data_IF_238893172473
#
_entry.id   IF_238893172473
#
_cell.length_a   1.000
_cell.length_b   1.000
_cell.length_c   1.000
_cell.angle_alpha   90.00
_cell.angle_beta   90.00
_cell.angle_gamma   90.00
#
_symmetry.space_group_name_H-M   'P 1'
#
loop_
_entity.id
_entity.type
_entity.pdbx_description
1 polymer ?
#
# COMPACT_ATOMS: atom_id res chain seq x y z
N UNK A 1 15.82 -16.80 -0.01
CA UNK A 1 15.99 -15.79 -0.51
C UNK A 1 14.99 -14.89 -1.21
N UNK A 2 14.91 -13.82 -1.28
CA UNK A 2 14.06 -12.68 -1.77
C UNK A 2 14.16 -11.87 -2.39
N UNK A 3 13.70 -11.67 -3.37
CA UNK A 3 13.91 -10.83 -4.60
C UNK A 3 13.32 -9.51 -4.28
N UNK A 4 14.00 -8.54 -4.67
CA UNK A 4 12.83 -6.82 -4.40
C UNK A 4 13.11 -6.41 -5.72
N UNK A 5 11.58 -5.68 -5.51
CA UNK A 5 11.79 -4.64 -6.52
C UNK A 5 11.94 -3.18 -6.21
N UNK A 6 12.69 -2.46 -6.98
CA UNK A 6 13.17 -0.86 -6.81
C UNK A 6 12.10 -0.40 -7.88
N UNK A 7 11.52 0.81 -7.05
CA UNK A 7 10.50 1.55 -7.51
C UNK A 7 11.32 2.68 -8.14
N UNK A 8 10.50 4.01 -8.36
CA UNK A 8 11.12 5.04 -9.30
C UNK A 8 10.02 6.02 -9.57
N UNK A 9 9.39 7.45 -8.80
CA UNK A 9 8.57 7.38 -9.54
C UNK A 9 7.51 8.06 -8.18
N UNK A 10 6.43 8.21 -8.16
CA UNK A 10 5.27 8.53 -7.07
C UNK A 10 4.04 8.95 -8.06
N UNK A 11 2.93 8.76 -7.36
CA UNK A 11 1.62 9.30 -8.02
C UNK A 11 1.32 10.22 -6.89
N UNK A 12 0.64 11.15 -7.76
CA UNK A 12 -0.22 12.10 -7.60
C UNK A 12 -1.51 12.03 -6.85
N UNK A 13 -2.27 12.91 -6.11
CA UNK A 13 -3.71 12.70 -5.54
C UNK A 13 -3.94 13.84 -5.78
N UNK A 14 -5.28 13.72 -6.33
CA UNK A 14 -5.74 14.92 -5.98
C UNK A 14 -7.22 15.05 -5.94
N UNK A 15 -7.93 15.52 -5.41
CA UNK A 15 -7.63 16.65 -4.00
C UNK A 15 -6.94 15.99 -3.31
N UNK A 16 -5.96 16.65 -2.43
CA UNK A 16 -5.28 16.27 -1.79
C UNK A 16 -5.47 15.50 -0.13
N UNK A 17 -5.08 14.99 0.15
CA UNK A 17 -5.40 13.98 1.60
C UNK A 17 -5.04 15.33 2.97
N UNK A 18 -6.41 14.44 3.46
CA UNK A 18 -6.44 15.85 4.80
C UNK A 18 -5.78 15.24 5.70
N UNK A 19 -5.48 15.96 7.05
CA UNK A 19 -4.72 15.38 8.34
C UNK A 19 -5.23 13.67 8.67
N UNK A 20 -6.26 13.39 8.66
CA UNK A 20 -6.76 12.28 9.39
C UNK A 20 -6.42 11.06 8.49
N UNK A 21 -6.82 11.46 7.24
CA UNK A 21 -6.72 10.31 6.19
C UNK A 21 -4.81 10.16 5.95
N UNK A 22 -4.30 10.94 6.03
CA UNK A 22 -2.51 10.59 5.92
C UNK A 22 -2.06 10.55 6.66
N UNK A 23 -2.75 10.28 8.26
CA UNK A 23 -2.13 9.77 9.89
C UNK A 23 -2.64 8.74 9.65
N UNK A 24 -3.95 8.10 9.56
CA UNK A 24 -4.06 6.96 9.10
C UNK A 24 -3.63 6.10 8.33
N UNK A 25 -3.80 6.21 6.89
CA UNK A 25 -2.83 5.85 5.61
C UNK A 25 -0.97 5.43 6.26
N UNK A 26 -0.47 6.41 7.15
CA UNK A 26 0.66 5.86 7.23
C UNK A 26 0.64 4.62 8.41
N UNK A 27 -0.27 5.13 8.94
CA UNK A 27 -0.18 4.27 10.02
C UNK A 27 -0.54 2.42 9.58
N UNK A 28 -1.42 2.86 9.12
CA UNK A 28 -1.80 1.63 8.16
C UNK A 28 -0.70 0.77 7.48
N UNK A 29 -0.05 1.57 7.18
CA UNK A 29 1.21 0.84 5.82
C UNK A 29 2.25 0.63 6.85
N UNK A 30 2.35 0.50 8.32
CA UNK A 30 3.35 -0.22 9.10
C UNK A 30 3.07 -1.28 9.85
N UNK A 31 1.79 -2.06 9.58
CA UNK A 31 1.15 -3.27 9.72
C UNK A 31 1.84 -4.23 9.01
N UNK A 32 2.37 -4.94 9.83
CA UNK A 32 3.11 -6.39 9.09
C UNK A 32 2.60 -7.40 7.88
N UNK A 33 1.07 -7.31 8.41
CA UNK A 33 -0.07 -8.10 7.58
C UNK A 33 -0.74 -7.38 7.97
N UNK A 34 -2.04 -6.54 7.36
CA UNK A 34 -2.97 -5.83 7.50
C UNK A 34 -4.29 -6.33 7.30
N UNK A 35 -4.20 -8.11 6.76
CA UNK A 35 -5.34 -8.57 6.73
C UNK A 35 -5.32 -9.39 8.01
N UNK A 36 -4.72 -9.99 9.13
CA UNK A 36 -4.99 -9.77 10.56
C UNK A 36 -5.62 -9.12 11.14
N UNK A 37 -5.84 -7.81 10.69
CA UNK A 37 -6.23 -6.29 11.42
C UNK A 37 -7.52 -5.84 10.36
N UNK A 38 -7.77 -5.96 9.39
CA UNK A 38 -8.72 -5.52 8.30
C UNK A 38 -8.62 -3.91 8.40
N UNK A 39 -9.28 -3.54 8.80
CA UNK A 39 -9.05 -1.66 9.41
C UNK A 39 -8.60 -1.39 10.67
N UNK A 40 -8.78 -2.77 11.14
CA UNK A 40 -7.94 -2.37 12.86
C UNK A 40 -6.53 -1.95 13.42
N UNK A 41 -6.20 -0.47 13.07
CA UNK A 41 -5.00 0.32 12.82
C UNK A 41 -4.58 0.03 14.45
N UNK A 42 -3.60 -0.49 15.21
CA UNK A 42 -3.50 -0.15 16.58
C UNK A 42 -2.90 0.84 16.79
N UNK A 43 -3.08 1.46 18.11
CA UNK A 43 -2.89 2.62 18.96
C UNK A 43 -0.91 2.77 18.28
N UNK A 44 -0.01 2.23 17.99
CA UNK A 44 1.68 2.29 18.03
C UNK A 44 1.48 1.11 16.93
N UNK A 45 1.19 1.22 15.96
CA UNK A 45 1.52 0.08 14.38
C UNK A 45 3.18 -0.39 14.66
N UNK A 46 4.44 0.75 14.94
CA UNK A 46 5.26 0.67 15.01
C UNK A 46 6.09 0.07 16.33
N UNK A 47 5.46 -0.12 17.47
CA UNK A 47 5.90 -0.50 18.77
C UNK A 47 5.48 -2.17 18.56
N UNK A 48 3.80 -2.14 17.89
CA UNK A 48 3.80 -3.64 17.66
C UNK A 48 4.70 -4.19 16.60
N UNK A 49 5.10 -3.63 15.80
CA UNK A 49 5.99 -4.25 14.60
C UNK A 49 7.31 -4.71 15.20
N UNK A 50 8.13 -3.91 15.92
CA UNK A 50 9.24 -4.02 16.80
C UNK A 50 9.06 -5.23 17.66
N UNK A 51 8.03 -5.82 18.50
CA UNK A 51 7.96 -6.32 19.42
C UNK A 51 7.75 -8.11 18.31
N UNK A 52 6.64 -8.02 17.46
CA UNK A 52 6.84 -9.00 16.52
C UNK A 52 8.22 -9.48 15.88
N UNK A 53 9.04 -8.55 15.45
CA UNK A 53 10.46 -8.80 14.96
C UNK A 53 11.02 -9.60 16.46
N UNK A 54 10.97 -9.20 17.36
CA UNK A 54 11.55 -9.92 18.58
C UNK A 54 11.05 -11.30 18.86
N UNK A 55 10.10 -11.76 18.17
CA UNK A 55 9.76 -12.63 18.75
C UNK A 55 8.88 -12.93 20.14
N UNK A 56 8.74 -11.69 20.62
CA UNK A 56 7.89 -11.33 21.91
C UNK A 56 6.35 -11.45 21.77
N UNK A 57 5.79 -11.46 20.51
CA UNK A 57 4.12 -10.81 20.90
C UNK A 57 3.26 -11.98 21.17
N UNK A 58 2.33 -11.59 22.19
CA UNK A 58 1.25 -12.52 22.44
C UNK A 58 0.19 -12.17 21.42
N UNK A 59 0.21 -12.86 20.40
CA UNK A 59 -0.35 -12.65 19.61
C UNK A 59 -2.21 -12.74 19.65
N UNK A 60 -2.42 -11.00 19.00
CA UNK A 60 -4.25 -10.56 19.14
C UNK A 60 -4.39 -11.76 17.91
N UNK A 61 -5.50 -12.44 18.67
CA UNK A 61 -6.18 -13.80 17.73
C UNK A 61 -6.85 -12.82 16.47
N UNK A 62 -6.48 -13.30 15.23
CA UNK A 62 -6.55 -12.37 14.17
C UNK A 62 -8.25 -12.01 13.69
N UNK A 63 -8.86 -10.80 13.93
CA UNK A 63 -9.76 -10.27 13.33
C UNK A 63 -10.21 -10.08 11.33
N UNK A 64 -9.95 -11.68 11.29
CA UNK A 64 -9.86 -11.67 9.83
C UNK A 64 -11.44 -11.36 9.53
N UNK A 65 -11.74 -10.58 8.98
CA UNK A 65 -13.07 -10.31 8.38
C UNK A 65 -12.61 -10.48 6.63
N UNK A 66 -13.58 -11.94 6.50
CA UNK A 66 -13.18 -12.16 5.42
C UNK A 66 -13.87 -11.32 3.99
N UNK A 67 -14.62 -10.37 4.17
CA UNK A 67 -15.15 -9.76 3.42
C UNK A 67 -14.30 -8.11 2.77
N UNK A 68 -13.02 -8.04 3.75
CA UNK A 68 -11.96 -7.52 3.09
C UNK A 68 -10.86 -8.42 2.49
N UNK A 69 -10.85 -8.15 1.44
CA UNK A 69 -9.92 -8.45 0.51
C UNK A 69 -8.15 -7.65 0.36
N UNK A 70 -7.56 -7.72 1.35
CA UNK A 70 -6.29 -6.86 1.53
C UNK A 70 -5.18 -7.53 1.37
N UNK A 71 -4.73 -7.25 0.53
CA UNK A 71 -3.12 -7.70 0.12
C UNK A 71 -2.47 -8.55 1.26
N UNK A 72 -1.42 -9.56 0.16
CA UNK A 72 -0.71 -9.84 1.01
C UNK A 72 0.61 -9.77 1.68
N UNK A 73 1.02 -9.52 2.86
CA UNK A 73 2.49 -9.07 2.92
C UNK A 73 2.17 -7.07 3.92
N UNK A 74 3.22 -6.48 3.71
CA UNK A 74 3.35 -5.04 4.52
C UNK A 74 3.03 -4.47 3.02
N UNK A 75 2.37 -2.70 3.61
CA UNK A 75 1.79 -2.27 2.37
C UNK A 75 2.98 -1.45 1.76
N UNK A 76 3.33 -1.43 0.44
CA UNK A 76 4.48 -0.47 0.01
C UNK A 76 4.67 1.21 -0.54
N UNK A 77 3.18 0.98 -0.01
CA UNK A 77 3.39 2.64 -0.50
C UNK A 77 2.63 3.44 0.78
N UNK A 78 3.15 4.55 0.49
CA UNK A 78 3.01 5.79 1.77
C UNK A 78 2.84 7.00 1.01
N UNK A 79 1.64 7.79 1.89
CA UNK A 79 0.73 9.35 1.14
C UNK A 79 2.49 9.98 1.97
N UNK A 80 2.46 11.03 0.88
CA UNK A 80 3.72 12.39 1.53
C UNK A 80 3.20 13.03 2.23
N UNK A 81 3.79 13.62 3.47
CA UNK A 81 3.67 14.56 4.30
C UNK A 81 2.80 15.41 4.12
N UNK A 82 2.15 15.71 2.77
CA UNK A 82 1.07 16.93 2.07
C UNK A 82 0.25 15.82 1.73
N UNK A 83 0.08 15.44 2.20
CA UNK A 83 -0.77 14.62 1.22
C UNK A 83 -1.02 14.61 -0.22
N UNK A 84 0.16 14.73 -1.11
CA UNK A 84 0.11 15.35 -2.46
C UNK A 84 0.03 14.05 -3.54
N UNK A 85 0.94 13.11 -2.67
CA UNK A 85 1.41 11.91 -3.49
C UNK A 85 1.43 10.73 -2.99
N UNK A 86 1.36 9.29 -3.29
CA UNK A 86 2.04 8.45 -2.86
C UNK A 86 2.99 7.61 -3.04
N UNK A 87 4.23 7.40 -2.41
CA UNK A 87 5.37 6.97 -2.51
C UNK A 87 6.27 5.50 -2.23
N UNK A 88 6.92 5.28 -3.20
CA UNK A 88 7.48 3.42 -2.12
C UNK A 88 7.68 4.28 -1.30
N UNK A 89 7.88 3.29 -0.15
CA UNK A 89 8.78 3.19 0.98
C UNK A 89 9.89 2.45 1.26
N UNK A 90 10.53 2.38 0.34
CA UNK A 90 11.53 1.23 0.66
C UNK A 90 11.52 0.13 1.16
N UNK A 91 10.83 -0.35 0.93
CA UNK A 91 10.32 -2.27 1.49
C UNK A 91 10.97 -3.04 1.02
N UNK A 92 11.90 -3.72 1.76
CA UNK A 92 12.69 -4.97 1.71
C UNK A 92 11.43 -5.96 1.38
N UNK A 93 11.62 -6.73 -0.25
CA UNK A 93 10.57 -7.27 -1.07
C UNK A 93 9.39 -6.84 -0.59
N UNK A 94 9.07 -5.91 -1.49
CA UNK A 94 7.93 -5.02 -2.32
C UNK A 94 7.70 -6.36 -3.60
N UNK A 95 6.54 -7.08 -3.12
CA UNK A 95 6.16 -8.23 -4.69
C UNK A 95 4.91 -7.45 -4.70
N UNK A 96 4.25 -6.88 -3.82
CA UNK A 96 2.18 -6.70 -3.89
C UNK A 96 2.14 -5.83 -4.71
N UNK A 97 3.06 -4.76 -5.14
CA UNK A 97 2.69 -3.34 -5.55
C UNK A 97 1.88 -3.01 -5.97
N UNK A 98 1.18 -3.66 -7.01
CA UNK A 98 0.41 -3.38 -7.99
C UNK A 98 -1.56 -3.47 -7.05
N UNK A 99 -1.29 -4.56 -6.54
CA UNK A 99 -2.17 -5.82 -5.41
C UNK A 99 -2.74 -4.40 -4.68
N UNK A 100 -1.36 -3.42 -3.95
CA UNK A 100 -1.59 -2.83 -2.89
C UNK A 100 -2.19 -1.23 -3.36
N UNK A 101 -1.43 -0.85 -4.76
CA UNK A 101 -2.30 0.46 -5.13
C UNK A 101 -3.90 0.40 -5.20
N UNK A 102 -4.22 -1.27 -6.10
CA UNK A 102 -5.38 -1.29 -6.14
C UNK A 102 -6.23 -1.15 -5.15
N UNK A 103 -5.62 -1.46 -4.01
CA UNK A 103 -6.50 -2.00 -2.37
C UNK A 103 -6.72 -0.38 -1.90
N UNK A 104 -5.14 0.64 -2.15
CA UNK A 104 -5.35 1.74 -1.45
C UNK A 104 -6.84 2.63 -1.91
N UNK A 105 -6.55 2.50 -3.54
CA UNK A 105 -7.75 3.21 -4.38
C UNK A 105 -8.77 2.94 -4.17
N UNK A 106 -9.61 1.50 -4.30
CA UNK A 106 -10.54 1.16 -4.30
C UNK A 106 -11.31 1.23 -2.49
N UNK A 107 -10.24 1.29 -1.75
CA UNK A 107 -11.06 0.95 -0.28
C UNK A 107 -10.82 2.64 0.18
N UNK A 108 -9.68 3.23 -0.07
CA UNK A 108 -9.88 4.66 0.70
C UNK A 108 -9.68 6.07 -0.18
N UNK A 109 -9.50 5.40 -1.27
CA UNK A 109 -8.79 7.19 -1.96
C UNK A 109 -10.19 7.49 -3.33
N UNK A 110 -10.73 6.38 -3.62
CA UNK A 110 -11.66 6.56 -5.06
C UNK A 110 -13.06 7.05 -4.38
N UNK A 111 -13.92 7.78 -5.02
CA UNK A 111 -15.20 8.06 -4.81
C UNK A 111 -15.99 6.64 -4.29
N UNK A 112 -16.15 5.23 -4.45
CA UNK A 112 -16.88 4.34 -4.20
C UNK A 112 -15.74 3.08 -3.24
N UNK A 113 -15.33 3.84 -2.32
CA UNK A 113 -13.79 3.31 -1.58
C UNK A 113 -14.68 2.27 -0.54
N UNK A 114 -14.48 1.43 -0.41
CA UNK A 114 -15.08 0.20 0.50
C UNK A 114 -14.82 0.27 2.18
N UNK A 115 -13.51 1.41 2.40
CA UNK A 115 -13.96 1.39 3.42
C UNK A 115 -14.92 2.54 4.29
N UNK A 116 -15.64 3.37 3.13
CA UNK A 116 -16.60 4.62 3.54
C UNK A 116 -17.81 3.77 4.33
N UNK A 117 -18.03 3.74 5.65
CA UNK A 117 -19.01 3.88 6.71
C UNK A 117 -18.50 2.17 7.24
N UNK A 118 -17.37 2.18 7.51
CA UNK A 118 -17.14 0.29 7.97
C UNK A 118 -16.64 0.70 9.12
N UNK A 119 -16.41 2.15 9.72
CA UNK A 119 -15.96 2.43 10.74
C UNK A 119 -16.12 4.14 11.33
N UNK A 120 -16.41 4.28 12.41
CA UNK A 120 -15.71 5.62 12.77
C UNK A 120 -14.67 6.42 12.25
N UNK A 121 -13.78 5.30 12.41
CA UNK A 121 -12.42 5.81 12.33
C UNK A 121 -12.25 6.42 10.23
N UNK A 122 -13.39 5.92 9.54
CA UNK A 122 -13.19 6.89 8.81
C UNK A 122 -14.22 7.90 8.04
N UNK A 123 -15.04 8.46 9.16
CA UNK A 123 -15.98 9.52 9.10
C UNK A 123 -15.26 11.21 8.50
N UNK A 124 -14.12 11.48 8.94
CA UNK A 124 -12.91 12.39 8.58
C UNK A 124 -12.93 12.23 6.94
N UNK A 125 -12.99 10.76 6.63
CA UNK A 125 -12.13 10.58 5.14
C UNK A 125 -12.97 11.18 3.94
N UNK A 126 -12.85 11.74 2.87
CA UNK A 126 -13.29 12.44 1.95
C UNK A 126 -13.56 11.01 1.17
N UNK A 127 -13.08 10.34 0.34
CA UNK A 127 -12.87 9.54 -0.58
C UNK A 127 -13.63 10.32 -1.97
N UNK A 128 -12.91 11.54 -2.08
CA UNK A 128 -12.85 11.33 -3.21
C UNK A 128 -11.76 12.22 -4.10
N UNK A 129 -11.08 11.57 -3.86
CA UNK A 129 -9.26 10.92 -4.63
C UNK A 129 -9.02 11.00 -5.93
N UNK A 130 -8.55 11.30 -6.96
CA UNK A 130 -7.82 10.79 -8.09
C UNK A 130 -6.40 11.02 -8.24
N UNK A 131 -5.57 9.40 -8.65
CA UNK A 131 -4.85 9.47 -8.35
C UNK A 131 -4.11 9.30 -9.60
N UNK A 132 -3.26 9.49 -10.03
CA UNK A 132 -2.70 9.71 -11.72
C UNK A 132 -1.17 9.88 -11.21
N UNK A 133 -0.59 9.39 -12.36
CA UNK A 133 0.86 9.47 -12.36
C UNK A 133 1.23 7.78 -12.83
N UNK A 134 2.93 8.12 -13.13
CA UNK A 134 3.61 6.77 -13.37
C UNK A 134 4.77 6.67 -12.43
N UNK A 135 4.76 5.09 -11.90
CA UNK A 135 6.11 5.00 -11.40
C UNK A 135 6.94 3.60 -12.50
N UNK A 136 8.29 3.58 -12.27
CA UNK A 136 9.51 2.84 -12.85
C UNK A 136 9.25 1.68 -11.96
N UNK A 137 9.51 0.61 -12.56
CA UNK A 137 9.80 -0.92 -11.31
C UNK A 137 10.87 -1.26 -12.23
N UNK A 138 11.48 -1.91 -11.46
CA UNK A 138 12.69 -2.52 -11.86
C UNK A 138 13.05 -3.93 -10.88
N UNK A 139 12.88 -5.38 -11.47
CA UNK A 139 13.09 -6.38 -10.71
C UNK A 139 14.53 -6.54 -10.49
N UNK A 140 14.67 -7.19 -9.00
CA UNK A 140 15.93 -7.67 -9.14
C UNK A 140 16.21 -9.05 -9.57
N UNK A 141 15.81 -9.77 -9.63
CA UNK A 141 15.89 -11.11 -9.99
C UNK A 141 16.37 -11.35 -11.63
N UNK A 142 14.61 -10.80 -12.30
CA UNK A 142 15.10 -10.76 -13.79
C UNK A 142 15.37 -9.71 -14.99
N UNK A 143 15.67 -8.38 -13.79
CA UNK A 143 15.98 -7.06 -14.50
C UNK A 143 14.77 -6.76 -15.26
N UNK A 144 13.96 -7.60 -15.06
CA UNK A 144 12.56 -7.16 -15.64
C UNK A 144 12.32 -5.47 -15.23
N UNK A 145 12.24 -4.34 -16.28
CA UNK A 145 11.75 -3.13 -16.46
C UNK A 145 10.52 -2.71 -16.73
N UNK A 146 9.33 -2.50 -15.71
CA UNK A 146 8.02 -2.18 -16.44
C UNK A 146 7.71 -0.94 -15.44
N UNK A 147 6.58 0.01 -15.94
CA UNK A 147 6.09 0.83 -15.71
C UNK A 147 4.72 0.56 -14.56
N UNK A 148 4.50 0.99 -13.93
CA UNK A 148 3.03 1.06 -13.11
C UNK A 148 2.27 2.31 -13.32
N UNK A 149 1.55 2.57 -13.84
CA UNK A 149 0.47 3.55 -14.59
C UNK A 149 -0.99 3.44 -13.49
N UNK A 150 -0.97 5.04 -13.45
CA UNK A 150 -2.48 5.00 -12.70
C UNK A 150 -2.95 5.93 -13.66
N UNK A 151 -4.02 5.90 -14.22
CA UNK A 151 -4.69 7.14 -14.65
C UNK A 151 -6.55 6.64 -14.04
N UNK A 152 -6.39 8.05 -13.71
CA UNK A 152 -8.05 8.23 -13.20
C UNK A 152 -8.52 7.38 -12.16
N UNK A 153 -7.64 6.65 -10.89
CA UNK A 153 -7.40 5.56 -10.34
C UNK A 153 -7.62 3.71 -10.84
N UNK A 154 -7.10 4.18 -12.00
CA UNK A 154 -7.19 2.90 -12.96
C UNK A 154 -5.42 2.44 -12.86
N UNK A 155 -5.22 1.28 -12.48
CA UNK A 155 -3.74 1.17 -11.82
C UNK A 155 -3.76 -0.15 -13.51
N UNK A 156 -2.42 -0.18 -14.07
CA UNK A 156 -1.87 -0.96 -15.19
C UNK A 156 -0.77 -0.64 -15.08
N UNK A 157 -0.29 -1.81 -15.71
CA UNK A 157 1.39 -2.61 -15.78
C UNK A 157 1.80 -1.93 -17.65
N UNK A 158 2.69 -1.76 -18.07
CA UNK A 158 3.30 -1.91 -19.23
C UNK A 158 4.76 -2.31 -18.63
N UNK A 159 5.09 -3.35 -19.37
CA UNK A 159 6.36 -3.86 -19.58
C UNK A 159 7.11 -3.73 -20.80
N UNK A 160 8.43 -2.63 -20.21
CA UNK A 160 9.47 -1.79 -21.30
C UNK A 160 10.37 -2.87 -21.69
N UNK A 161 10.78 -3.84 -21.02
CA UNK A 161 11.89 -4.28 -20.97
C UNK A 161 11.31 -5.89 -20.33
N UNK A 162 11.57 -6.84 -20.75
CA UNK A 162 10.94 -8.13 -20.64
C UNK A 162 12.00 -8.82 -19.81
N UNK A 163 12.21 -9.51 -18.82
CA UNK A 163 12.58 -9.93 -17.59
C UNK A 163 13.69 -11.58 -18.49
N UNK A 164 14.57 -11.60 -18.20
CA UNK A 164 15.32 -12.55 -18.33
C UNK A 164 14.86 -13.64 -17.51
N UNK A 165 14.65 -15.15 -18.26
CA UNK A 165 14.52 -16.12 -17.85
C UNK A 165 15.54 -16.94 -17.42
N UNK A 166 16.56 -16.38 -17.25
CA UNK A 166 17.97 -17.59 -16.94
C UNK A 166 18.72 -16.93 -15.85
N UNK A 167 17.90 -16.09 -15.13
CA UNK A 167 17.98 -15.18 -13.59
C UNK A 167 19.66 -15.78 -12.77
N UNK A 168 20.65 -15.00 -13.21
CA UNK A 168 22.06 -15.62 -12.82
C UNK A 168 22.51 -16.82 -12.00
#
# INVERSE_FOLDING_TARGET
MGYSTHYLGRLDIRPRLREPEIEWLRAYAELIDPREHGYDVPLNPRAERAERARGSGRGVAPLSDPEILTPWGMCDWVPCVEGCCLHWREVEKSNHAVPWLEHLVGHFLGPDGLARGARADFEDFTFDHVVNGVIAAERGDTRELYLIRAVDNVITTETLVAGDPSGW
#
